data_IF_288230126828
#
_entry.id   IF_288230126828
#
_cell.length_a   1.000
_cell.length_b   1.000
_cell.length_c   1.000
_cell.angle_alpha   90.00
_cell.angle_beta   90.00
_cell.angle_gamma   90.00
#
_symmetry.space_group_name_H-M   'P 1'
#
loop_
_entity.id
_entity.type
_entity.pdbx_description
1 polymer ?
#
# COMPACT_ATOMS: atom_id res chain seq x y z
N UNK A 1 42.55 24.53 3.07
CA UNK A 1 41.15 24.55 3.13
C UNK A 1 40.15 24.57 4.37
N UNK A 2 39.48 25.85 3.90
CA UNK A 2 37.85 25.68 5.24
C UNK A 2 37.63 24.88 5.59
N UNK A 3 36.96 24.93 7.15
CA UNK A 3 36.15 24.16 7.19
C UNK A 3 34.88 24.50 7.06
N UNK A 4 33.08 23.74 6.00
CA UNK A 4 32.49 24.44 6.35
C UNK A 4 31.56 25.33 7.28
N UNK A 5 30.80 26.39 7.61
CA UNK A 5 30.51 27.19 8.48
C UNK A 5 29.29 26.27 8.63
N UNK A 6 29.06 25.16 9.48
CA UNK A 6 27.63 24.60 10.12
C UNK A 6 26.54 25.64 10.30
N UNK A 7 26.95 26.85 10.68
CA UNK A 7 25.89 27.82 10.97
C UNK A 7 25.09 28.75 9.82
N UNK A 8 25.67 28.76 8.75
CA UNK A 8 25.82 29.60 7.39
C UNK A 8 24.82 28.56 6.47
N UNK A 9 24.99 27.44 6.43
CA UNK A 9 24.39 26.16 5.89
C UNK A 9 22.57 26.17 6.45
N UNK A 10 22.64 25.85 7.68
CA UNK A 10 21.69 25.72 8.98
C UNK A 10 20.73 27.18 8.79
N UNK A 11 21.30 28.55 8.39
CA UNK A 11 20.34 29.64 7.83
C UNK A 11 19.46 29.80 5.87
N UNK A 12 20.43 29.01 5.63
CA UNK A 12 20.11 28.94 4.28
C UNK A 12 19.50 27.98 4.03
N UNK A 13 18.97 26.78 5.04
CA UNK A 13 17.99 25.10 5.24
C UNK A 13 16.65 26.00 5.17
N UNK A 14 16.41 26.88 6.20
CA UNK A 14 15.80 27.07 6.99
C UNK A 14 15.10 28.65 6.03
N UNK A 15 15.80 29.46 5.60
CA UNK A 15 15.04 30.14 4.39
C UNK A 15 14.34 29.08 3.30
N UNK A 16 14.84 28.41 2.89
CA UNK A 16 14.08 27.37 1.64
C UNK A 16 13.44 27.15 2.24
N UNK A 17 13.36 26.51 3.35
CA UNK A 17 12.05 25.41 3.58
C UNK A 17 10.53 26.98 4.03
N UNK A 18 10.95 27.75 4.44
CA UNK A 18 10.40 29.15 4.43
C UNK A 18 9.45 29.24 3.04
N UNK A 19 10.20 29.70 2.32
CA UNK A 19 10.14 29.72 1.22
C UNK A 19 9.26 28.24 -0.33
N UNK A 20 9.54 27.17 0.38
CA UNK A 20 8.89 26.41 0.23
C UNK A 20 7.61 26.69 0.23
N UNK A 21 6.79 27.04 1.75
CA UNK A 21 6.00 26.74 2.53
C UNK A 21 4.95 28.37 2.36
N UNK A 22 5.94 29.47 2.03
CA UNK A 22 5.24 30.62 1.68
C UNK A 22 4.60 30.72 0.25
N UNK A 23 5.57 30.12 -0.58
CA UNK A 23 5.35 30.60 -2.10
C UNK A 23 5.55 28.83 -2.89
N UNK A 24 5.21 28.16 -2.47
CA UNK A 24 4.46 26.31 -3.15
C UNK A 24 5.04 26.78 -4.52
N UNK A 25 3.82 27.09 -5.39
CA UNK A 25 3.68 26.97 -6.45
C UNK A 25 5.35 27.82 -7.55
N UNK A 26 5.88 28.97 -6.94
CA UNK A 26 6.89 29.22 -7.33
C UNK A 26 7.98 28.97 -7.03
N UNK A 27 8.03 28.19 -5.93
CA UNK A 27 9.32 26.88 -5.67
C UNK A 27 9.05 25.96 -7.18
N UNK A 28 8.00 25.26 -6.66
CA UNK A 28 8.12 24.03 -8.08
C UNK A 28 8.00 24.82 -9.33
N UNK A 29 7.73 25.68 -9.85
CA UNK A 29 8.09 25.89 -10.63
C UNK A 29 9.60 26.54 -11.37
N UNK A 30 10.66 27.05 -9.96
CA UNK A 30 11.09 26.84 -10.17
C UNK A 30 12.43 25.57 -10.43
N UNK A 31 11.94 25.01 -9.77
CA UNK A 31 12.35 23.47 -10.12
C UNK A 31 12.35 22.78 -11.79
N UNK A 32 11.01 22.96 -11.67
CA UNK A 32 10.36 22.72 -13.06
C UNK A 32 10.87 22.81 -15.12
N UNK A 33 11.28 24.25 -14.17
CA UNK A 33 12.27 24.95 -15.13
C UNK A 33 13.19 24.80 -15.53
N UNK A 34 14.19 23.86 -14.58
CA UNK A 34 15.28 23.21 -14.45
C UNK A 34 15.07 21.58 -14.89
N UNK A 35 13.90 21.60 -15.22
CA UNK A 35 13.79 20.09 -15.15
C UNK A 35 14.23 18.94 -14.26
N UNK A 36 13.81 19.57 -12.90
CA UNK A 36 14.31 18.50 -11.34
C UNK A 36 13.31 18.71 -10.74
N UNK A 37 13.06 17.67 -10.01
CA UNK A 37 12.17 17.87 -8.52
C UNK A 37 12.71 18.51 -7.83
N UNK A 38 11.98 18.42 -6.77
CA UNK A 38 12.88 19.57 -5.45
C UNK A 38 13.76 18.29 -4.57
N UNK A 39 13.63 17.13 -4.78
CA UNK A 39 14.46 15.84 -4.27
C UNK A 39 15.45 15.62 -5.38
N UNK A 40 16.13 16.53 -6.31
CA UNK A 40 17.01 16.82 -7.17
C UNK A 40 17.11 15.54 -8.07
N UNK A 41 15.77 14.92 -8.34
CA UNK A 41 15.86 13.06 -9.32
C UNK A 41 15.08 14.16 -10.49
N UNK A 42 15.74 13.53 -11.74
CA UNK A 42 14.79 14.24 -13.06
C UNK A 42 13.38 13.52 -13.21
N UNK A 43 12.45 14.22 -13.76
CA UNK A 43 11.05 14.17 -14.26
C UNK A 43 9.99 12.98 -14.09
N UNK A 44 11.34 12.16 -14.83
CA UNK A 44 10.68 10.79 -15.09
C UNK A 44 11.30 9.55 -14.13
N UNK A 45 11.98 9.93 -12.90
CA UNK A 45 12.43 9.18 -12.32
C UNK A 45 11.61 8.95 -10.80
N UNK A 46 10.66 7.60 -10.59
CA UNK A 46 10.20 6.87 -9.50
C UNK A 46 11.33 7.26 -8.11
N UNK A 47 10.74 7.31 -7.10
CA UNK A 47 11.68 7.64 -5.64
C UNK A 47 12.13 5.76 -6.00
N UNK A 48 13.28 5.75 -4.78
CA UNK A 48 13.57 4.19 -4.39
C UNK A 48 12.54 3.21 -4.13
N UNK A 49 12.12 2.56 -4.47
CA UNK A 49 11.05 1.60 -4.18
C UNK A 49 11.48 -0.01 -3.41
N UNK A 50 11.10 -0.16 -2.54
CA UNK A 50 11.59 -1.42 -1.66
C UNK A 50 10.52 -1.70 -0.88
N UNK A 51 10.81 -3.34 -1.03
CA UNK A 51 9.34 -4.40 -0.81
C UNK A 51 10.15 -5.39 0.17
N UNK A 52 9.48 -5.76 1.33
CA UNK A 52 9.43 -6.81 1.92
C UNK A 52 8.45 -7.54 2.56
N UNK A 53 8.75 -8.84 2.06
CA UNK A 53 7.64 -9.89 2.04
C UNK A 53 7.74 -10.80 3.44
N UNK A 54 6.54 -11.07 3.77
CA UNK A 54 6.09 -11.65 5.21
C UNK A 54 6.23 -10.80 6.34
N UNK A 55 5.86 -9.64 6.47
CA UNK A 55 6.25 -8.52 7.72
C UNK A 55 5.35 -9.08 8.57
N UNK A 56 4.41 -9.65 8.42
CA UNK A 56 3.21 -9.71 9.60
C UNK A 56 3.40 -11.21 9.55
N UNK A 57 4.08 -12.35 10.32
CA UNK A 57 3.61 -13.62 10.86
C UNK A 57 2.50 -14.14 11.36
N UNK A 58 1.54 -13.28 11.56
CA UNK A 58 0.17 -13.84 11.94
C UNK A 58 -0.69 -14.02 11.03
N UNK A 59 -0.71 -13.03 10.01
CA UNK A 59 -1.46 -13.10 8.75
C UNK A 59 -0.80 -13.84 7.81
N UNK A 60 -2.15 -14.56 6.83
CA UNK A 60 -1.72 -15.57 5.93
C UNK A 60 -1.20 -14.62 4.49
N UNK A 61 -0.81 -13.57 4.45
CA UNK A 61 0.34 -13.06 3.55
C UNK A 61 0.45 -11.93 3.93
N UNK A 62 1.21 -11.57 3.46
CA UNK A 62 1.97 -9.58 4.18
C UNK A 62 2.93 -9.17 3.22
N UNK A 63 3.29 -7.67 3.32
CA UNK A 63 4.20 -7.14 2.61
C UNK A 63 3.99 -5.57 3.37
N UNK A 64 5.49 -5.31 3.19
CA UNK A 64 5.82 -3.68 3.91
C UNK A 64 6.70 -3.56 2.42
N UNK A 65 5.91 -2.21 2.18
CA UNK A 65 6.03 -1.50 0.76
C UNK A 65 6.85 -0.03 1.12
N UNK A 66 7.69 0.32 0.65
CA UNK A 66 8.22 1.39 0.71
C UNK A 66 8.47 2.04 -0.51
N UNK A 67 8.13 3.97 -0.64
CA UNK A 67 8.41 4.37 -1.91
C UNK A 67 8.92 5.90 -1.29
N UNK A 68 10.19 6.20 -1.22
CA UNK A 68 10.81 6.95 -0.78
C UNK A 68 10.70 6.83 1.10
N UNK A 69 10.19 8.08 1.56
CA UNK A 69 9.45 7.57 2.86
C UNK A 69 8.41 7.06 3.12
N UNK A 70 7.59 7.19 1.95
CA UNK A 70 6.21 6.31 1.92
C UNK A 70 6.25 5.11 2.15
N UNK A 71 5.85 4.86 3.45
CA UNK A 71 5.66 3.30 3.67
C UNK A 71 4.44 2.99 4.14
N UNK A 72 3.94 1.88 3.64
CA UNK A 72 2.37 1.11 4.04
C UNK A 72 3.16 -0.33 4.13
N UNK A 73 1.93 -1.08 4.84
CA UNK A 73 2.12 -2.40 5.13
C UNK A 73 0.47 -2.59 4.98
N UNK A 74 0.74 -4.08 3.94
CA UNK A 74 -0.55 -4.74 3.78
C UNK A 74 -0.39 -6.12 4.25
N UNK A 75 -1.43 -6.47 5.19
CA UNK A 75 -1.62 -7.78 5.63
C UNK A 75 -2.96 -8.82 5.06
N UNK A 76 -3.13 -9.97 4.69
CA UNK A 76 -3.89 -10.22 4.44
C UNK A 76 -4.22 -11.80 5.64
N UNK A 77 -5.86 -11.65 6.16
CA UNK A 77 -6.21 -12.57 6.87
C UNK A 77 -7.20 -13.40 5.82
N UNK A 78 -7.33 -14.63 6.13
CA UNK A 78 -8.00 -15.42 5.34
C UNK A 78 -8.90 -16.60 6.35
N UNK A 79 -10.24 -16.33 6.17
CA UNK A 79 -11.21 -16.78 6.65
C UNK A 79 -12.23 -17.43 5.80
N UNK A 80 -13.10 -18.88 6.41
CA UNK A 80 -14.31 -18.94 5.73
C UNK A 80 -15.40 -18.67 5.97
N UNK A 81 -16.33 -18.18 4.93
CA UNK A 81 -17.72 -17.70 4.81
C UNK A 81 -18.59 -18.69 4.05
N UNK A 82 -19.87 -18.67 4.70
CA UNK A 82 -20.45 -19.02 3.08
C UNK A 82 -21.02 -17.93 2.46
N UNK A 83 -20.98 -18.68 1.32
CA UNK A 83 -20.66 -17.52 -0.26
C UNK A 83 -22.43 -16.99 -0.07
N UNK A 84 -22.35 -16.04 -0.89
CA UNK A 84 -24.07 -15.71 -1.21
C UNK A 84 -24.77 -16.60 -2.23
N UNK A 85 -26.41 -16.31 -2.43
CA UNK A 85 -26.92 -17.18 -3.12
C UNK A 85 -26.60 -16.71 -4.97
N UNK A 86 -26.14 -15.46 -4.80
CA UNK A 86 -25.93 -14.72 -6.20
C UNK A 86 -24.09 -15.69 -6.33
N UNK A 87 -23.28 -15.42 -5.66
CA UNK A 87 -21.98 -15.82 -6.25
C UNK A 87 -21.54 -17.08 -5.26
N UNK A 88 -22.27 -18.40 -5.52
CA UNK A 88 -22.14 -19.53 -4.76
C UNK A 88 -20.51 -20.52 -5.05
N UNK A 89 -19.71 -19.80 -6.11
CA UNK A 89 -19.12 -20.23 -6.78
C UNK A 89 -17.66 -19.08 -6.76
N UNK A 90 -17.86 -17.90 -5.77
CA UNK A 90 -16.51 -17.08 -5.72
C UNK A 90 -16.57 -16.93 -4.43
N UNK A 91 -15.05 -17.00 -4.19
CA UNK A 91 -14.61 -15.88 -2.97
C UNK A 91 -15.16 -14.81 -2.44
N UNK A 92 -14.48 -14.23 -1.60
CA UNK A 92 -14.88 -12.67 -1.60
C UNK A 92 -13.43 -11.48 -1.28
N UNK A 93 -13.35 -10.77 -1.44
CA UNK A 93 -12.18 -9.66 -0.90
C UNK A 93 -12.52 -8.40 -0.37
N UNK A 94 -12.24 -8.37 0.97
CA UNK A 94 -12.60 -7.32 1.71
C UNK A 94 -11.59 -6.18 2.09
N UNK A 95 -11.29 -5.17 1.42
CA UNK A 95 -10.33 -4.24 1.98
C UNK A 95 -10.96 -2.76 2.87
N UNK A 96 -9.74 -3.33 4.41
CA UNK A 96 -10.53 -2.76 5.62
C UNK A 96 -8.85 -1.24 5.43
N UNK A 97 -9.63 0.20 5.87
CA UNK A 97 -8.25 0.67 6.51
C UNK A 97 -7.60 0.04 7.88
N UNK A 98 -6.23 -0.11 7.48
CA UNK A 98 -5.81 -0.44 8.90
C UNK A 98 -5.79 0.45 10.42
N UNK A 99 -5.74 1.63 10.14
CA UNK A 99 -6.20 2.59 11.09
C UNK A 99 -7.31 3.55 10.22
N UNK A 100 -8.18 3.93 11.05
CA UNK A 100 -8.96 5.48 10.54
C UNK A 100 -8.28 6.60 10.48
N UNK A 101 -8.36 7.42 9.14
CA UNK A 101 -7.54 8.59 8.75
C UNK A 101 -8.28 9.00 7.81
N UNK A 102 -7.99 10.65 7.60
CA UNK A 102 -8.85 11.41 6.72
C UNK A 102 -9.39 10.56 5.20
N UNK A 103 -7.86 10.53 4.73
CA UNK A 103 -8.28 9.82 3.27
C UNK A 103 -8.03 7.95 3.52
N UNK A 104 -7.51 7.47 4.59
CA UNK A 104 -8.03 5.92 4.28
C UNK A 104 -9.19 5.25 3.71
N UNK A 105 -10.48 5.85 4.12
CA UNK A 105 -11.64 4.75 3.40
C UNK A 105 -10.85 5.21 2.04
N UNK A 106 -11.04 6.52 1.59
CA UNK A 106 -10.88 6.55 0.12
C UNK A 106 -9.87 5.35 -0.88
N UNK A 107 -8.62 5.22 -0.57
CA UNK A 107 -7.78 4.92 -0.66
C UNK A 107 -8.19 3.18 -0.42
N UNK A 108 -8.91 2.84 0.47
CA UNK A 108 -9.46 1.45 0.90
C UNK A 108 -10.18 0.81 -0.57
N UNK A 109 -11.10 1.90 -0.68
CA UNK A 109 -12.29 1.76 -1.71
C UNK A 109 -11.57 2.12 -2.97
N UNK A 110 -10.51 3.09 -3.45
CA UNK A 110 -9.99 2.56 -4.60
C UNK A 110 -9.20 1.60 -5.00
N UNK A 111 -8.59 0.55 -3.87
CA UNK A 111 -8.04 -0.38 -3.85
C UNK A 111 -9.23 -1.52 -4.02
N UNK A 112 -9.81 -1.65 -3.59
CA UNK A 112 -11.13 -2.47 -3.46
C UNK A 112 -11.51 -2.44 -5.18
N UNK A 113 -11.76 -1.45 -5.57
CA UNK A 113 -12.36 -1.19 -6.98
C UNK A 113 -10.96 -1.54 -8.08
N UNK A 114 -9.94 -1.20 -7.84
CA UNK A 114 -9.22 -1.87 -8.60
C UNK A 114 -7.96 -2.97 -8.80
N UNK A 115 -8.55 -3.51 -7.44
CA UNK A 115 -8.03 -5.17 -7.28
C UNK A 115 -9.20 -6.08 -8.49
N UNK A 116 -10.75 -6.22 -7.82
CA UNK A 116 -11.78 -6.67 -8.38
C UNK A 116 -11.56 -6.06 -9.91
N UNK A 117 -11.42 -5.24 -9.93
CA UNK A 117 -11.49 -4.99 -11.75
C UNK A 117 -10.33 -4.99 -12.33
N UNK A 118 -9.04 -5.28 -11.89
CA UNK A 118 -7.90 -5.95 -12.42
C UNK A 118 -8.18 -7.63 -13.05
N UNK A 119 -9.05 -8.18 -12.15
CA UNK A 119 -9.24 -9.52 -12.17
C UNK A 119 -7.54 -10.18 -11.37
N UNK A 120 -6.99 -9.29 -10.91
CA UNK A 120 -5.98 -9.91 -10.54
C UNK A 120 -5.87 -11.54 -9.56
N UNK A 121 -6.91 -11.30 -8.75
CA UNK A 121 -7.02 -12.71 -8.63
C UNK A 121 -8.56 -13.31 -8.79
N UNK A 122 -8.55 -14.38 -8.74
CA UNK A 122 -9.69 -15.82 -9.81
C UNK A 122 -10.27 -16.19 -8.45
N UNK A 123 -11.34 -15.34 -8.26
CA UNK A 123 -12.58 -15.53 -7.04
C UNK A 123 -12.81 -16.55 -7.27
N UNK A 124 -13.28 -17.72 -7.89
CA UNK A 124 -13.18 -18.62 -8.18
C UNK A 124 -12.53 -19.63 -7.55
N UNK A 125 -11.38 -19.84 -7.60
CA UNK A 125 -10.09 -20.50 -7.05
C UNK A 125 -10.29 -20.29 -5.71
N UNK A 126 -10.99 -19.50 -4.56
CA UNK A 126 -11.21 -18.93 -3.44
C UNK A 126 -12.54 -20.04 -3.30
N UNK A 127 -13.29 -20.31 -4.12
CA UNK A 127 -14.39 -21.27 -3.42
C UNK A 127 -14.09 -22.76 -3.39
N UNK A 128 -14.38 -23.43 -2.27
CA UNK A 128 -13.79 -24.45 -1.25
C UNK A 128 -15.32 -25.56 -1.71
N UNK A 129 -16.44 -25.40 -1.61
CA UNK A 129 -17.53 -26.23 -1.66
C UNK A 129 -18.34 -25.03 -2.02
N UNK A 130 -18.98 -25.21 -3.44
CA UNK A 130 -20.12 -24.46 -3.83
C UNK A 130 -21.23 -23.71 -3.43
N UNK A 131 -21.52 -23.28 -2.69
CA UNK A 131 -22.62 -22.39 -1.98
C UNK A 131 -23.00 -23.04 -0.59
N UNK A 132 -21.81 -23.49 0.08
CA UNK A 132 -21.15 -23.98 1.35
C UNK A 132 -20.42 -23.10 2.11
N UNK A 133 -19.28 -22.81 1.32
CA UNK A 133 -17.65 -22.66 1.89
C UNK A 133 -17.08 -22.25 0.86
N UNK A 134 -16.48 -20.43 1.06
CA UNK A 134 -15.50 -19.77 0.56
C UNK A 134 -14.51 -19.47 0.97
N UNK A 135 -13.41 -18.79 0.38
CA UNK A 135 -12.65 -17.89 1.30
C UNK A 135 -12.95 -16.55 0.85
N UNK A 136 -13.08 -15.67 2.23
CA UNK A 136 -13.08 -14.11 2.63
C UNK A 136 -11.57 -14.22 3.26
N UNK A 137 -11.16 -13.00 1.81
CA UNK A 137 -9.55 -12.55 1.94
C UNK A 137 -9.83 -11.28 2.86
N UNK A 138 -9.61 -10.73 3.77
CA UNK A 138 -9.33 -9.36 4.63
C UNK A 138 -7.84 -8.93 4.12
N UNK A 139 -8.16 -8.14 3.57
CA UNK A 139 -6.60 -7.14 3.34
C UNK A 139 -7.06 -5.88 3.93
N UNK A 140 -6.21 -5.64 4.96
CA UNK A 140 -6.00 -4.37 6.04
C UNK A 140 -4.38 -3.73 5.39
N UNK A 141 -5.00 -2.28 5.19
CA UNK A 141 -3.86 -1.65 4.70
C UNK A 141 -3.55 -0.40 5.33
N UNK A 142 -2.43 -0.68 6.26
CA UNK A 142 -1.88 0.59 7.20
C UNK A 142 -1.08 1.69 6.37
N UNK A 143 -1.23 2.72 6.34
CA UNK A 143 0.05 3.69 6.44
C UNK A 143 0.62 4.05 8.05
N UNK A 144 2.12 4.03 7.66
CA UNK A 144 3.30 4.06 8.58
C UNK A 144 3.77 5.40 8.51
N UNK A 145 4.13 5.95 7.13
CA UNK A 145 4.16 6.66 6.83
C UNK A 145 4.08 7.23 5.25
N UNK A 146 3.18 8.78 5.16
CA UNK A 146 2.75 8.87 4.33
C UNK A 146 3.69 10.69 3.43
N UNK A 147 4.14 10.47 2.46
CA UNK A 147 4.92 11.17 1.87
C UNK A 147 4.59 11.32 0.49
N UNK A 148 3.42 11.53 0.40
CA UNK A 148 3.09 11.76 -1.19
C UNK A 148 2.83 9.96 -2.02
N UNK A 149 2.19 9.67 -2.96
CA UNK A 149 2.53 8.83 -3.48
C UNK A 149 1.72 7.27 -3.07
N UNK A 150 0.77 7.33 -1.90
CA UNK A 150 0.35 7.01 -1.31
C UNK A 150 -0.61 5.89 -1.39
N UNK A 151 -1.63 5.88 -2.58
CA UNK A 151 -2.20 4.84 -3.53
C UNK A 151 -1.12 4.01 -3.98
N UNK A 152 -0.20 4.54 -5.29
CA UNK A 152 0.17 3.54 -5.47
C UNK A 152 1.36 2.58 -4.50
N UNK A 153 2.08 3.37 -3.23
CA UNK A 153 2.48 2.13 -2.53
C UNK A 153 1.13 1.40 -1.55
N UNK A 154 0.00 1.66 -2.02
CA UNK A 154 -0.78 0.89 -1.17
C UNK A 154 -1.31 -0.35 -1.56
N UNK A 155 -1.20 0.20 -3.03
CA UNK A 155 -1.62 -1.41 -4.36
C UNK A 155 -0.63 -1.47 -4.03
N UNK A 156 1.12 -1.21 -4.25
CA UNK A 156 2.28 -2.40 -4.38
C UNK A 156 2.55 -3.12 -3.04
N UNK A 157 1.78 -2.84 -1.84
CA UNK A 157 2.03 -3.61 -0.32
C UNK A 157 0.87 -4.47 -1.16
N UNK A 158 -0.41 -4.41 -1.31
CA UNK A 158 -1.54 -5.26 -1.80
C UNK A 158 -1.18 -6.74 -2.26
N UNK A 159 -0.37 -5.99 -3.72
CA UNK A 159 -0.03 -6.70 -4.68
C UNK A 159 1.06 -7.90 -4.22
N UNK A 160 1.82 -7.15 -3.87
CA UNK A 160 3.09 -8.28 -2.86
C UNK A 160 2.29 -8.95 -1.62
N UNK A 161 1.90 -8.73 -1.00
CA UNK A 161 0.95 -9.21 0.21
C UNK A 161 -0.01 -10.61 -0.53
N UNK A 162 -0.67 -10.26 -1.42
CA UNK A 162 -1.42 -11.72 -2.48
C UNK A 162 -0.11 -12.57 -3.02
N UNK A 163 0.82 -12.04 -3.70
CA UNK A 163 2.04 -12.83 -4.18
C UNK A 163 2.11 -13.25 -3.09
N UNK A 164 2.45 -13.25 -1.67
CA UNK A 164 3.47 -14.33 -0.77
C UNK A 164 2.09 -14.86 -0.01
N UNK A 165 0.77 -14.95 -0.33
CA UNK A 165 -0.02 -15.47 0.72
C UNK A 165 -0.40 -17.27 0.49
N UNK A 166 -0.23 -17.54 1.52
CA UNK A 166 -0.26 -19.03 1.90
C UNK A 166 -1.15 -19.68 2.71
N UNK A 167 -2.07 -20.14 2.29
CA UNK A 167 -3.38 -20.83 2.16
C UNK A 167 -3.43 -22.60 2.11
N UNK A 168 -3.08 -22.77 3.01
CA UNK A 168 -3.63 -24.35 2.70
C UNK A 168 -4.74 -24.50 3.28
N UNK A 169 -5.20 -25.07 2.16
CA UNK A 169 -6.67 -26.25 2.26
C UNK A 169 -6.72 -26.74 3.35
N UNK A 170 -5.83 -27.60 3.87
CA UNK A 170 -5.69 -28.48 5.39
C UNK A 170 -6.34 -27.92 6.48
N UNK A 171 -5.85 -26.43 6.48
CA UNK A 171 -6.60 -25.60 7.50
C UNK A 171 -7.67 -25.88 7.93
N UNK A 172 -8.52 -26.19 7.21
CA UNK A 172 -10.18 -26.07 6.87
C UNK A 172 -10.54 -27.52 7.89
N UNK A 173 -9.73 -28.81 7.72
CA UNK A 173 -10.30 -29.65 8.03
C UNK A 173 -9.53 -29.83 10.12
N UNK A 174 -8.71 -29.11 10.23
CA UNK A 174 -8.49 -28.49 11.35
C UNK A 174 -9.42 -28.04 12.38
N UNK A 175 -10.34 -27.34 11.92
CA UNK A 175 -11.13 -26.59 13.03
C UNK A 175 -12.86 -27.36 12.83
N UNK A 176 -13.30 -28.29 11.71
CA UNK A 176 -13.90 -28.76 11.82
C UNK A 176 -14.35 -30.26 12.34
N UNK A 177 -12.91 -30.73 12.66
CA UNK A 177 -12.70 -31.87 13.50
C UNK A 177 -12.67 -31.36 15.00
#
# INVERSE_FOLDING_TARGET
>A
MGLPNASDDLSTEVEVDAFRRLFPLRFYEKHLLKSIRPDARPLGRARETTIGLGAVASANGSALAKIGSTTMLGAIKMEVMTPSLETQDEGCIVVRPGRPAEGAPVVAKQLSDTILSSGMINLKELSLVSGKAAWMAYLDIYCLDADGATFDTALLSAVAAFSHSIVTRDSWWKRTA
#
